data_IF_835092346213
#
_entry.id   IF_835092346213
#
_cell.length_a   1.000
_cell.length_b   1.000
_cell.length_c   1.000
_cell.angle_alpha   90.00
_cell.angle_beta   90.00
_cell.angle_gamma   90.00
#
_symmetry.space_group_name_H-M   'P 1'
#
loop_
_entity.id
_entity.type
_entity.pdbx_description
1 polymer ?
#
# COMPACT_ATOMS: atom_id res chain seq x y z
N UNK A 1 11.01 -2.45 -2.77
CA UNK A 1 9.30 -2.39 -2.30
C UNK A 1 9.22 -2.15 -1.38
N UNK A 2 8.43 -1.06 -0.81
CA UNK A 2 8.50 -0.83 0.56
C UNK A 2 6.84 -1.20 0.94
N UNK A 3 6.83 -1.24 2.00
CA UNK A 3 5.24 -1.80 3.06
C UNK A 3 5.04 -0.30 3.56
N UNK A 4 4.27 -0.02 3.85
CA UNK A 4 3.83 1.01 4.73
C UNK A 4 2.41 0.59 5.63
N UNK A 5 2.92 0.92 6.91
CA UNK A 5 1.87 0.45 8.02
C UNK A 5 1.66 1.59 8.87
N UNK A 6 0.62 2.06 9.53
CA UNK A 6 0.63 2.82 10.83
C UNK A 6 1.14 2.49 12.03
N UNK A 7 2.08 3.48 12.11
CA UNK A 7 3.10 3.31 13.05
C UNK A 7 2.43 2.98 14.69
N UNK A 8 0.84 3.54 14.67
CA UNK A 8 0.13 3.06 15.81
C UNK A 8 -0.25 1.08 15.84
N UNK A 9 0.82 0.18 15.20
CA UNK A 9 0.45 -1.00 14.91
C UNK A 9 1.88 -1.24 15.66
N UNK A 10 2.92 -0.48 16.24
CA UNK A 10 3.61 -1.00 17.13
C UNK A 10 3.37 -1.03 18.58
N UNK A 11 2.34 -0.84 18.97
CA UNK A 11 1.78 -0.78 20.16
C UNK A 11 1.23 -2.40 20.75
N UNK A 12 0.68 -3.23 19.20
CA UNK A 12 0.68 -4.79 19.16
C UNK A 12 1.25 -5.93 19.45
N UNK A 13 0.86 -7.19 19.26
CA UNK A 13 1.59 -8.19 19.75
C UNK A 13 2.96 -8.82 19.06
N UNK A 14 3.33 -7.55 17.24
CA UNK A 14 4.51 -8.42 16.87
C UNK A 14 5.24 -7.11 16.85
N UNK A 15 5.60 -6.38 17.69
CA UNK A 15 6.07 -4.75 17.93
C UNK A 15 8.07 -5.53 17.14
N UNK A 16 8.20 -6.60 18.18
CA UNK A 16 9.61 -7.03 17.59
C UNK A 16 10.10 -7.37 16.29
N UNK A 17 9.08 -7.62 15.81
CA UNK A 17 9.13 -8.10 14.00
C UNK A 17 9.02 -7.13 13.22
N UNK A 18 7.99 -6.16 13.58
CA UNK A 18 8.11 -4.85 12.88
C UNK A 18 9.19 -4.01 12.96
N UNK A 19 9.77 -3.77 14.30
CA UNK A 19 10.72 -3.25 14.34
C UNK A 19 11.79 -3.59 13.47
N UNK A 20 12.10 -4.86 13.53
CA UNK A 20 13.23 -5.99 12.94
C UNK A 20 12.59 -5.32 10.73
N UNK A 21 12.06 -5.32 10.63
CA UNK A 21 11.40 -5.31 8.94
C UNK A 21 11.48 -3.57 8.66
N UNK A 22 11.67 -2.68 9.79
CA UNK A 22 11.57 -1.50 9.69
C UNK A 22 12.99 -1.32 9.86
N UNK A 23 13.60 -1.95 10.01
CA UNK A 23 15.06 -1.83 9.98
C UNK A 23 15.98 -2.10 9.11
N UNK A 24 15.15 -2.69 8.56
CA UNK A 24 15.85 -3.47 7.31
C UNK A 24 15.42 -2.77 6.15
N UNK A 25 14.58 -1.50 6.06
CA UNK A 25 13.67 -0.63 5.37
C UNK A 25 12.33 -1.38 4.43
N UNK A 26 12.10 -3.01 4.77
CA UNK A 26 11.25 -3.38 4.13
C UNK A 26 9.21 -3.01 4.86
N UNK A 27 9.57 -2.25 5.94
CA UNK A 27 8.58 -1.56 6.65
C UNK A 27 9.14 -0.14 6.17
N UNK A 28 7.79 0.52 6.39
CA UNK A 28 8.08 2.11 6.50
C UNK A 28 6.95 2.49 7.97
N UNK A 29 7.02 3.01 8.47
CA UNK A 29 5.99 3.31 9.44
C UNK A 29 5.37 4.78 9.10
N UNK A 30 4.12 5.17 8.99
CA UNK A 30 3.64 6.62 8.56
C UNK A 30 3.56 7.22 9.80
N UNK A 31 3.31 8.61 9.79
CA UNK A 31 3.47 9.23 11.10
C UNK A 31 2.23 9.23 12.20
N UNK A 32 2.37 9.69 13.30
CA UNK A 32 1.57 9.48 14.45
C UNK A 32 1.94 10.26 15.52
N UNK A 33 0.95 10.84 16.01
CA UNK A 33 1.79 11.99 17.49
C UNK A 33 0.20 11.95 18.23
N UNK A 34 1.25 11.90 19.63
CA UNK A 34 -0.13 12.28 20.77
C UNK A 34 0.41 13.55 21.31
N UNK A 35 -1.90 14.08 21.12
CA UNK A 35 -1.99 15.76 21.43
C UNK A 35 -2.92 15.50 22.62
N UNK A 36 -2.50 15.96 23.43
CA UNK A 36 -2.92 16.46 24.93
C UNK A 36 -3.94 15.00 25.16
N UNK A 37 -3.10 13.78 25.29
CA UNK A 37 -3.38 12.62 25.58
C UNK A 37 -4.39 11.99 24.31
N UNK A 38 -4.57 12.45 23.60
CA UNK A 38 -5.03 11.47 22.58
C UNK A 38 -4.38 11.34 20.85
N UNK A 39 -3.95 9.96 20.43
CA UNK A 39 -3.14 9.68 19.55
C UNK A 39 -4.03 10.36 18.15
N UNK A 40 -3.42 11.01 17.40
CA UNK A 40 -3.78 11.64 15.93
C UNK A 40 -2.94 10.67 14.70
N UNK A 41 -3.17 10.10 13.79
CA UNK A 41 -2.51 9.00 12.94
C UNK A 41 -3.02 9.33 11.39
N UNK A 42 -2.23 10.13 10.79
CA UNK A 42 -1.92 10.30 9.78
C UNK A 42 -2.73 9.22 8.65
N UNK A 43 -3.10 9.53 7.18
CA UNK A 43 -4.14 8.61 7.01
C UNK A 43 -3.55 7.68 5.52
N UNK A 44 -3.10 6.92 6.39
CA UNK A 44 -2.04 5.92 5.53
C UNK A 44 -1.89 5.86 3.82
N UNK A 45 -3.13 5.64 3.67
CA UNK A 45 -3.83 5.25 2.25
C UNK A 45 -2.75 6.39 1.25
N UNK A 46 -2.68 7.71 1.96
CA UNK A 46 -2.12 8.90 1.13
C UNK A 46 -0.57 8.96 1.13
N UNK A 47 0.29 8.26 1.70
CA UNK A 47 1.44 7.99 2.12
C UNK A 47 1.51 6.88 0.70
N UNK A 48 0.45 6.01 1.00
CA UNK A 48 0.97 4.61 0.01
C UNK A 48 0.77 5.12 -1.71
N UNK A 49 -0.58 5.82 -2.07
CA UNK A 49 -0.78 6.64 -3.40
C UNK A 49 0.35 7.08 -3.58
N UNK A 50 1.15 8.13 -2.95
CA UNK A 50 1.69 9.31 -3.33
C UNK A 50 2.87 8.80 -3.74
N UNK A 51 3.49 7.29 -2.75
CA UNK A 51 4.74 7.11 -2.85
C UNK A 51 5.25 6.48 -4.53
N UNK A 52 3.59 5.34 -4.55
CA UNK A 52 3.19 4.54 -6.03
C UNK A 52 3.34 5.72 -6.95
N UNK A 53 3.24 6.83 -6.88
CA UNK A 53 2.60 8.03 -7.92
C UNK A 53 4.19 8.37 -8.46
N UNK A 54 5.16 8.98 -7.43
CA UNK A 54 6.23 9.77 -7.05
C UNK A 54 7.16 8.52 -7.90
N UNK A 55 7.21 7.18 -7.62
CA UNK A 55 8.10 6.41 -8.03
C UNK A 55 7.45 5.57 -9.17
N UNK A 56 6.73 5.83 -9.58
CA UNK A 56 6.12 5.23 -10.62
C UNK A 56 6.11 3.20 -10.39
N UNK A 57 5.70 3.37 -9.04
CA UNK A 57 5.39 1.76 -8.38
C UNK A 57 3.96 1.27 -8.63
N UNK A 58 3.77 0.03 -8.38
CA UNK A 58 2.78 -0.52 -7.93
C UNK A 58 2.04 -0.58 -6.47
N UNK A 59 0.99 -0.63 -6.44
CA UNK A 59 0.17 -0.61 -5.13
C UNK A 59 -0.24 -1.82 -5.18
N UNK A 60 0.78 -2.58 -4.04
CA UNK A 60 -0.40 -4.10 -3.85
C UNK A 60 -1.76 -3.96 -2.75
N UNK A 61 -2.91 -3.97 -3.18
CA UNK A 61 -3.89 -3.38 -2.15
C UNK A 61 -5.16 -4.32 -2.20
N UNK A 62 -6.09 -4.31 -1.60
CA UNK A 62 -7.39 -4.96 -1.59
C UNK A 62 -8.39 -3.84 -1.52
N UNK A 63 -7.97 -2.90 -1.32
CA UNK A 63 -8.48 -1.24 -1.14
C UNK A 63 -8.56 -0.54 -2.66
N UNK A 64 -9.52 0.41 -2.76
CA UNK A 64 -9.58 0.81 -3.88
C UNK A 64 -9.31 2.29 -3.89
N UNK A 65 -9.15 2.73 -2.93
CA UNK A 65 -9.03 4.53 -2.16
C UNK A 65 -9.35 5.13 -2.86
N UNK A 66 -10.96 4.74 -3.07
CA UNK A 66 -12.70 5.76 -3.48
C UNK A 66 -12.11 7.22 -3.61
N UNK A 67 -11.93 7.28 -1.93
CA UNK A 67 -11.99 8.92 -1.87
C UNK A 67 -10.77 9.07 -1.70
N UNK A 68 -9.59 8.86 -2.62
CA UNK A 68 -8.03 9.41 -2.93
C UNK A 68 -8.41 9.77 -4.57
N UNK A 69 -9.61 8.80 -5.41
CA UNK A 69 -9.59 9.54 -6.46
C UNK A 69 -9.81 10.61 -7.00
N UNK A 70 -10.58 11.65 -6.34
CA UNK A 70 -10.73 13.30 -6.21
C UNK A 70 -9.76 13.93 -5.80
N UNK A 71 -8.50 13.51 -4.99
CA UNK A 71 -8.08 14.56 -4.92
C UNK A 71 -7.10 14.93 -5.42
N UNK A 72 -6.24 13.81 -6.15
CA UNK A 72 -4.61 14.14 -7.25
C UNK A 72 -5.48 13.35 -8.65
N UNK A 73 -5.10 13.92 -9.84
CA UNK A 73 -5.43 12.91 -11.07
C UNK A 73 -3.84 12.42 -11.57
N UNK A 74 -3.10 12.50 -10.69
CA UNK A 74 -1.70 11.49 -10.96
C UNK A 74 -2.25 10.29 -9.88
N UNK A 75 -2.57 10.32 -8.50
CA UNK A 75 -3.31 9.62 -7.87
C UNK A 75 -4.61 8.62 -8.41
N UNK A 76 -5.24 9.48 -9.14
CA UNK A 76 -6.50 8.64 -9.92
C UNK A 76 -5.50 7.52 -10.92
N UNK A 77 -5.02 8.40 -11.70
CA UNK A 77 -4.32 7.49 -12.91
C UNK A 77 -3.77 6.29 -12.14
N UNK A 78 -2.61 6.85 -11.13
CA UNK A 78 -2.30 5.68 -10.13
C UNK A 78 -2.55 4.34 -9.86
N UNK A 79 -4.07 4.58 -9.14
CA UNK A 79 -4.70 3.84 -8.60
C UNK A 79 -5.69 3.04 -9.83
N UNK A 80 -6.32 3.74 -10.96
CA UNK A 80 -6.67 2.96 -11.45
C UNK A 80 -5.64 2.06 -12.63
N UNK A 81 -4.61 2.60 -12.64
CA UNK A 81 -3.22 1.47 -13.63
C UNK A 81 -2.42 0.94 -13.09
N UNK A 82 -2.11 1.22 -11.71
CA UNK A 82 -1.34 0.48 -11.19
C UNK A 82 -1.74 -0.37 -10.05
N UNK A 83 -2.75 -1.04 -9.68
CA UNK A 83 -3.49 -0.98 -8.31
C UNK A 83 -3.75 -2.53 -8.13
N UNK A 84 -2.35 -3.53 -7.88
CA UNK A 84 -2.40 -5.03 -8.08
C UNK A 84 -3.06 -5.70 -6.59
N UNK A 85 -4.87 -6.28 -6.96
CA UNK A 85 -5.25 -6.69 -6.40
C UNK A 85 -4.99 -8.31 -5.76
N UNK A 86 -5.14 -8.69 -4.80
CA UNK A 86 -4.98 -10.32 -4.46
C UNK A 86 -5.94 -10.96 -3.86
N UNK A 87 -5.51 -12.13 -3.50
CA UNK A 87 -6.24 -13.08 -2.61
C UNK A 87 -5.38 -13.81 -1.63
N UNK A 88 -5.96 -14.60 -0.63
CA UNK A 88 -5.42 -15.96 -0.24
C UNK A 88 -6.22 -16.96 0.01
N UNK A 89 -5.89 -17.73 -0.07
CA UNK A 89 -6.86 -19.38 0.14
C UNK A 89 -5.45 -20.33 1.02
N UNK A 90 -6.00 -20.35 1.94
CA UNK A 90 -5.26 -20.76 3.52
C UNK A 90 -4.14 -19.81 2.92
N UNK A 91 -2.74 -20.60 3.14
CA UNK A 91 -1.32 -19.77 3.13
C UNK A 91 -0.85 -19.65 1.91
N UNK A 92 -1.65 -19.57 0.85
CA UNK A 92 -0.86 -19.20 -0.43
C UNK A 92 -1.60 -17.94 -0.98
N UNK A 93 -0.93 -16.92 -1.10
CA UNK A 93 -1.04 -15.43 -1.76
C UNK A 93 -0.91 -15.56 -3.42
N UNK A 94 -2.12 -15.55 -3.91
CA UNK A 94 -2.86 -15.36 -4.98
C UNK A 94 -2.65 -14.18 -5.70
N UNK A 95 -2.33 -13.97 -6.86
CA UNK A 95 -2.18 -12.28 -7.67
C UNK A 95 -3.01 -12.58 -9.45
N UNK A 96 -3.86 -12.05 -9.67
CA UNK A 96 -4.71 -12.00 -10.93
C UNK A 96 -3.37 -12.85 -11.50
N UNK A 97 -3.90 -13.28 -13.18
CA UNK A 97 -2.65 -13.35 -14.47
C UNK A 97 -2.75 -12.05 -15.06
N UNK A 98 -4.42 -11.45 -15.13
CA UNK A 98 -4.88 -10.08 -15.60
C UNK A 98 -5.32 -8.89 -14.62
N UNK A 99 -4.35 -8.29 -14.15
CA UNK A 99 -5.02 -7.47 -13.23
C UNK A 99 -5.61 -6.61 -13.38
N UNK A 100 -6.00 -5.92 -14.59
CA UNK A 100 -6.59 -4.76 -15.39
C UNK A 100 -8.15 -5.89 -15.93
N UNK A 101 -8.01 -6.88 -16.24
CA UNK A 101 -9.18 -7.69 -16.19
C UNK A 101 -8.76 -8.51 -17.86
N UNK A 102 -9.35 -9.45 -18.80
CA UNK A 102 -8.80 -9.77 -19.55
C UNK A 102 -8.36 -9.12 -20.47
N UNK A 103 -8.86 -7.60 -21.11
CA UNK A 103 -8.13 -6.74 -22.01
C UNK A 103 -6.91 -6.12 -21.99
N UNK A 104 -6.74 -6.06 -20.32
CA UNK A 104 -5.36 -5.57 -19.72
C UNK A 104 -4.17 -5.81 -20.56
N UNK A 105 -3.06 -5.50 -19.26
CA UNK A 105 -2.02 -6.74 -19.99
C UNK A 105 -1.75 -8.01 -18.67
N UNK A 106 -1.02 -8.72 -19.21
CA UNK A 106 -0.51 -9.48 -18.40
C UNK A 106 0.21 -9.22 -17.08
N UNK A 107 0.09 -10.61 -16.22
CA UNK A 107 0.73 -10.12 -14.90
C UNK A 107 2.32 -9.53 -15.26
N UNK A 108 2.85 -10.44 -15.73
CA UNK A 108 4.29 -9.80 -16.00
C UNK A 108 4.53 -8.64 -16.89
N UNK A 109 3.80 -8.15 -17.95
CA UNK A 109 3.57 -7.14 -18.13
C UNK A 109 3.58 -5.30 -17.02
N UNK A 110 2.45 -6.06 -16.37
CA UNK A 110 1.94 -5.13 -15.36
C UNK A 110 2.78 -4.61 -14.20
N UNK A 111 4.10 -5.37 -13.83
CA UNK A 111 5.51 -6.15 -13.04
C UNK A 111 6.29 -5.17 -13.53
N UNK A 112 6.33 -5.12 -14.58
CA UNK A 112 7.63 -4.40 -15.64
C UNK A 112 7.39 -2.68 -15.60
N UNK A 113 6.29 -2.27 -14.93
CA UNK A 113 6.53 -0.58 -14.60
C UNK A 113 8.13 -0.08 -14.30
#
# INVERSE_FOLDING_TARGET
NQLFLPEVLLAVKWQEELVLLNSKCDVVFTPSRKVNGVIKTSYDDRFIVQYAAEFEGVIVSTDNYRDLLAENSRWHETIQQRLLMFTWVDDLLMFPMDPLGRKGPTLDQFLKF
#
